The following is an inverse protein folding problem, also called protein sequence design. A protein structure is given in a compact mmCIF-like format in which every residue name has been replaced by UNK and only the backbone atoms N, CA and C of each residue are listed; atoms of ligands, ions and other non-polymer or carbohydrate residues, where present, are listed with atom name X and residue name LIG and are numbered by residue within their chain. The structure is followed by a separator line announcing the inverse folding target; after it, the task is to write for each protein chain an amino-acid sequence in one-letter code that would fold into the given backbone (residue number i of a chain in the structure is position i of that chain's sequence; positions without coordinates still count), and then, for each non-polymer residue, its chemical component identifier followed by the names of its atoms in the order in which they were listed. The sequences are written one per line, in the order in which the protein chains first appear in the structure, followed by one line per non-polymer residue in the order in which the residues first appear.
data_IF_960653057022
#
_entry.id   IF_960653057022
#
_cell.length_a   1.000
_cell.length_b   1.000
_cell.length_c   1.000
_cell.angle_alpha   90.00
_cell.angle_beta   90.00
_cell.angle_gamma   90.00
#
_symmetry.space_group_name_H-M   'P 1'
#
loop_
_entity.id
_entity.type
_entity.pdbx_description
1 polymer ?
#
# COMPACT_ATOMS: atom_id res chain seq x y z
N UNK A 1 9.03 10.42 -16.09
CA UNK A 1 9.06 10.90 -14.61
C UNK A 1 10.49 10.11 -13.88
N UNK A 2 10.74 10.78 -13.55
CA UNK A 2 12.35 9.84 -12.85
C UNK A 2 12.35 9.75 -11.50
N UNK A 3 12.70 8.53 -10.51
CA UNK A 3 12.54 8.64 -9.18
C UNK A 3 12.83 10.23 -8.27
N UNK A 4 14.18 10.67 -8.78
CA UNK A 4 14.59 11.86 -8.40
C UNK A 4 13.81 13.28 -8.30
N UNK A 5 12.55 13.01 -9.62
CA UNK A 5 11.87 14.29 -9.88
C UNK A 5 10.47 14.13 -8.34
N UNK A 6 10.58 12.64 -8.37
CA UNK A 6 9.41 12.62 -7.50
C UNK A 6 9.41 12.95 -6.14
N UNK A 7 10.84 12.54 -5.29
CA UNK A 7 11.59 12.93 -4.35
C UNK A 7 11.41 14.60 -4.14
N UNK A 8 12.01 14.96 -5.17
CA UNK A 8 11.79 16.61 -5.33
C UNK A 8 10.58 17.26 -5.14
N UNK A 9 9.36 16.61 -5.85
CA UNK A 9 8.15 16.70 -5.62
C UNK A 9 7.71 16.92 -3.92
N UNK A 10 8.08 15.63 -3.42
CA UNK A 10 8.08 15.57 -1.78
C UNK A 10 8.95 16.37 -1.15
N UNK A 11 10.13 16.42 -1.32
CA UNK A 11 10.87 17.45 -0.51
C UNK A 11 10.29 18.78 -0.43
N UNK A 12 9.40 19.51 -1.35
CA UNK A 12 8.80 21.11 -1.45
C UNK A 12 7.05 20.70 -0.86
N UNK A 13 6.81 19.67 -0.53
CA UNK A 13 5.82 19.63 0.06
C UNK A 13 5.34 20.34 1.41
N UNK A 14 4.26 21.58 1.53
CA UNK A 14 3.70 21.93 2.61
C UNK A 14 3.17 20.70 3.58
N UNK A 15 3.98 19.93 4.55
CA UNK A 15 3.30 18.96 5.27
C UNK A 15 2.34 19.42 5.99
N UNK A 16 1.87 20.81 6.11
CA UNK A 16 0.69 20.97 7.30
C UNK A 16 -0.54 21.27 6.09
N UNK A 17 -0.40 21.86 4.90
CA UNK A 17 -1.44 21.53 3.69
C UNK A 17 -1.58 19.94 3.38
N UNK A 18 -0.87 18.94 3.46
CA UNK A 18 -1.25 17.49 2.81
C UNK A 18 -2.06 17.15 3.97
N UNK A 19 -1.44 17.22 5.12
CA UNK A 19 -2.46 16.90 6.90
C UNK A 19 -3.91 17.31 6.62
N UNK A 20 -3.92 18.43 6.43
CA UNK A 20 -5.21 19.55 6.26
C UNK A 20 -6.08 18.80 5.25
N UNK A 21 -5.63 18.43 4.02
CA UNK A 21 -6.49 17.76 3.12
C UNK A 21 -6.60 16.35 3.24
N UNK A 22 -5.98 16.11 3.95
CA UNK A 22 -6.05 14.09 4.21
C UNK A 22 -7.29 14.08 5.04
N UNK A 23 -7.34 15.26 6.01
CA UNK A 23 -8.28 15.53 7.47
C UNK A 23 -9.51 15.17 6.73
N UNK A 24 -10.45 14.88 7.53
CA UNK A 24 -11.79 14.51 7.42
C UNK A 24 -12.53 15.76 7.56
N UNK A 25 -12.79 16.26 6.22
CA UNK A 25 -14.14 17.98 6.60
C UNK A 25 -15.09 16.99 7.56
N UNK A 26 -15.99 18.35 7.63
CA UNK A 26 -17.18 18.15 8.10
C UNK A 26 -17.93 17.09 7.24
N UNK A 27 -17.73 17.50 5.89
CA UNK A 27 -18.80 16.00 4.70
C UNK A 27 -17.99 14.98 5.21
N UNK A 28 -17.25 14.66 6.24
CA UNK A 28 -17.39 13.11 6.24
C UNK A 28 -16.12 12.30 5.66
N UNK A 29 -15.29 12.98 4.74
CA UNK A 29 -14.20 12.40 3.63
C UNK A 29 -13.07 13.26 3.44
N UNK A 30 -11.77 12.96 4.13
CA UNK A 30 -10.43 13.47 3.68
C UNK A 30 -10.47 13.41 2.32
N UNK A 31 -9.71 14.37 1.63
CA UNK A 31 -9.46 14.21 0.09
C UNK A 31 -7.49 13.54 -0.15
N UNK A 32 -7.47 12.93 -1.42
CA UNK A 32 -6.53 12.51 -1.53
C UNK A 32 -5.51 13.62 -1.83
N UNK A 33 -4.52 13.56 -1.28
CA UNK A 33 -3.32 15.18 -1.79
C UNK A 33 -2.63 14.64 -3.00
N UNK A 34 -2.71 15.81 -4.26
CA UNK A 34 -2.29 15.49 -5.28
C UNK A 34 -0.43 15.85 -5.07
N UNK A 35 0.33 14.97 -5.16
CA UNK A 35 1.49 15.21 -5.10
C UNK A 35 2.27 15.67 -6.80
N UNK A 36 1.88 14.84 -7.90
CA UNK A 36 2.33 15.10 -9.46
C UNK A 36 1.60 14.40 -10.45
N UNK A 37 2.21 14.89 -11.60
CA UNK A 37 1.81 13.84 -12.65
C UNK A 37 2.96 12.62 -12.79
N UNK A 38 2.79 11.72 -13.37
CA UNK A 38 3.47 10.49 -13.54
C UNK A 38 2.93 9.20 -14.65
N UNK A 39 3.79 8.36 -15.10
CA UNK A 39 3.27 7.53 -15.53
C UNK A 39 3.13 6.20 -15.22
N UNK A 40 2.40 5.29 -15.23
CA UNK A 40 2.62 3.69 -14.52
C UNK A 40 3.84 3.64 -14.21
N UNK A 41 4.78 3.47 -15.33
CA UNK A 41 6.12 2.95 -15.42
C UNK A 41 7.03 3.90 -13.97
N UNK A 42 7.12 5.65 -14.13
CA UNK A 42 7.72 6.26 -13.29
C UNK A 42 7.09 5.86 -11.57
N UNK A 43 5.80 5.15 -11.29
CA UNK A 43 5.33 5.04 -10.27
C UNK A 43 5.83 3.30 -10.31
N UNK A 44 5.80 2.93 -11.33
CA UNK A 44 6.98 1.04 -10.83
C UNK A 44 8.22 1.53 -10.24
N UNK A 45 8.80 2.14 -11.03
CA UNK A 45 10.11 2.41 -10.70
C UNK A 45 10.79 3.38 -8.99
N UNK A 46 9.36 3.91 -9.14
CA UNK A 46 9.62 4.63 -7.76
C UNK A 46 9.43 3.58 -6.73
N UNK A 47 8.25 3.01 -6.78
CA UNK A 47 8.02 1.97 -5.38
C UNK A 47 9.35 0.28 -5.45
N UNK A 48 10.08 0.43 -6.61
CA UNK A 48 10.82 -0.61 -6.44
C UNK A 48 12.14 0.05 -5.80
N UNK A 49 12.25 1.44 -5.91
CA UNK A 49 13.84 2.27 -5.68
C UNK A 49 13.59 2.48 -3.94
N UNK A 50 14.95 2.13 -3.44
CA UNK A 50 15.89 2.22 -2.16
C UNK A 50 15.62 3.47 -1.55
N UNK A 51 16.20 4.63 -2.95
CA UNK A 51 16.19 5.82 -3.10
C UNK A 51 14.96 6.37 -2.39
N UNK A 52 13.91 6.13 -2.42
CA UNK A 52 12.22 6.61 -2.31
C UNK A 52 12.25 7.26 -1.00
N UNK A 53 11.77 8.44 -1.12
CA UNK A 53 11.83 9.92 -0.24
C UNK A 53 10.85 9.37 0.63
N UNK A 54 9.24 8.50 0.42
CA UNK A 54 8.08 8.27 1.02
C UNK A 54 7.87 7.18 0.82
N UNK A 55 7.55 6.06 1.48
CA UNK A 55 6.96 5.06 1.63
C UNK A 55 5.86 5.03 0.77
N UNK A 56 5.88 4.02 -0.18
CA UNK A 56 5.07 3.94 -1.33
C UNK A 56 3.32 3.16 -0.76
N UNK A 57 3.72 3.01 0.39
CA UNK A 57 2.41 2.27 0.76
C UNK A 57 1.26 3.67 1.45
N UNK A 58 1.96 4.81 1.45
CA UNK A 58 1.60 6.23 1.69
C UNK A 58 0.90 6.40 0.99
N UNK A 59 1.11 6.07 -0.67
CA UNK A 59 0.82 6.73 -1.69
C UNK A 59 0.21 5.79 -2.78
N UNK A 60 -0.70 6.25 -4.05
CA UNK A 60 -1.37 5.35 -5.10
C UNK A 60 -1.30 6.17 -6.44
N UNK A 61 -0.79 5.54 -7.59
CA UNK A 61 -1.12 5.63 -8.57
C UNK A 61 -2.50 6.02 -8.86
N UNK A 62 -3.17 6.45 -9.71
CA UNK A 62 -4.04 7.24 -10.24
C UNK A 62 -4.35 7.87 -11.11
N UNK A 63 -4.48 6.98 -12.52
CA UNK A 63 -5.04 8.15 -13.74
C UNK A 63 -4.13 8.99 -14.21
N UNK A 64 -2.26 8.45 -13.84
CA UNK A 64 -1.36 9.37 -14.46
C UNK A 64 -1.30 9.85 -13.22
N UNK A 65 -1.38 9.87 -12.37
CA UNK A 65 -1.17 10.74 -11.31
C UNK A 65 -0.28 10.62 -9.50
N UNK A 66 0.18 10.15 -9.21
CA UNK A 66 0.42 10.10 -7.51
C UNK A 66 -0.08 11.59 -6.64
N UNK A 67 -0.45 10.37 -5.74
CA UNK A 67 -1.63 10.94 -5.42
C UNK A 67 -1.44 10.36 -3.72
N UNK A 68 -1.28 10.97 -2.39
CA UNK A 68 -0.63 10.76 -1.21
C UNK A 68 -1.96 10.49 -0.58
N UNK A 69 -2.26 9.31 -0.38
CA UNK A 69 -3.42 8.93 0.42
C UNK A 69 -3.27 8.95 2.17
N UNK A 70 -2.61 8.85 3.12
CA UNK A 70 -2.33 8.86 4.06
C UNK A 70 -0.53 9.75 4.52
N UNK A 71 -0.78 9.99 5.99
CA UNK A 71 0.60 10.17 6.46
C UNK A 71 0.69 9.08 7.27
N UNK A 72 1.79 8.62 7.08
CA UNK A 72 2.53 7.58 7.70
C UNK A 72 2.29 7.88 9.77
N UNK A 73 1.26 7.64 10.62
CA UNK A 73 1.57 7.52 11.82
C UNK A 73 2.21 6.40 12.69
N UNK A 74 2.61 6.68 14.05
CA UNK A 74 2.87 5.34 15.08
C UNK A 74 1.76 5.00 14.87
N UNK A 75 0.53 5.13 15.36
CA UNK A 75 -0.36 4.44 15.20
C UNK A 75 -1.07 3.14 14.05
N UNK A 76 -0.69 3.97 13.14
CA UNK A 76 -0.86 3.14 11.79
C UNK A 76 0.02 1.86 11.66
N UNK A 77 1.37 1.65 11.90
CA UNK A 77 1.86 0.79 12.81
C UNK A 77 1.74 -0.16 13.28
N UNK A 78 1.07 0.26 14.39
CA UNK A 78 0.96 -1.07 15.88
C UNK A 78 -0.12 -1.13 15.00
N UNK A 79 -1.13 -0.54 14.61
CA UNK A 79 -2.74 -1.49 13.89
C UNK A 79 -2.05 -2.30 12.84
N UNK A 80 -1.22 -2.42 11.95
CA UNK A 80 -0.95 -2.90 11.27
C UNK A 80 -0.19 -4.34 11.86
N UNK A 81 0.45 -4.46 13.02
CA UNK A 81 1.71 -4.72 13.64
C UNK A 81 0.63 -5.81 14.65
N UNK A 82 -0.43 -5.00 15.28
CA UNK A 82 -2.06 -6.01 15.66
C UNK A 82 -2.59 -6.83 14.91
N UNK A 83 -3.07 -6.53 13.76
CA UNK A 83 -3.64 -7.21 12.42
C UNK A 83 -2.68 -8.52 12.06
N UNK A 84 -1.41 -8.24 11.80
CA UNK A 84 -0.34 -10.04 12.19
C UNK A 84 -0.70 -10.34 13.13
N UNK A 85 -0.87 -10.14 14.46
CA UNK A 85 -0.74 -10.60 15.90
C UNK A 85 -1.85 -11.42 15.39
N UNK A 86 -2.92 -10.87 14.91
CA UNK A 86 -4.07 -11.81 14.89
C UNK A 86 -4.49 -12.93 13.72
N UNK A 87 -3.63 -12.50 12.56
CA UNK A 87 -3.39 -13.50 11.96
C UNK A 87 -2.76 -14.79 12.45
N UNK A 88 -1.55 -14.64 12.69
CA UNK A 88 -1.24 -15.63 13.34
C UNK A 88 -1.78 -16.30 14.18
N UNK A 89 -2.26 -15.66 15.33
CA UNK A 89 -3.32 -16.15 16.30
C UNK A 89 -4.48 -17.14 15.55
N UNK A 90 -5.12 -16.44 14.87
CA UNK A 90 -6.59 -17.40 13.74
C UNK A 90 -5.96 -18.75 13.28
N UNK A 91 -4.96 -18.21 12.21
CA UNK A 91 -4.89 -19.23 11.60
C UNK A 91 -4.01 -20.59 12.50
N UNK A 92 -3.47 -20.31 13.02
CA UNK A 92 -2.48 -21.03 14.26
C UNK A 92 -0.97 -21.78 13.49
N UNK A 93 -0.97 -21.19 12.55
CA UNK A 93 0.34 -21.28 11.55
C UNK A 93 1.65 -20.56 11.51
N UNK A 94 1.57 -19.36 12.35
CA UNK A 94 2.91 -18.59 12.17
C UNK A 94 3.35 -18.51 10.90
N UNK A 95 4.72 -18.65 11.19
CA UNK A 95 6.35 -18.63 9.92
C UNK A 95 5.58 -20.03 9.52
N UNK A 96 5.28 -21.27 10.37
CA UNK A 96 5.02 -22.21 9.25
C UNK A 96 4.14 -22.56 8.35
N UNK A 97 3.20 -21.67 8.07
CA UNK A 97 2.39 -22.46 6.70
C UNK A 97 2.31 -20.45 6.07
N UNK A 98 2.33 -19.78 6.90
CA UNK A 98 1.73 -18.43 6.59
C UNK A 98 3.19 -17.41 6.37
N UNK A 99 3.25 -16.60 5.42
CA UNK A 99 4.40 -15.92 5.25
C UNK A 99 4.38 -14.43 5.58
N UNK A 100 4.98 -13.64 5.61
CA UNK A 100 4.50 -12.14 5.66
C UNK A 100 5.70 -11.41 5.35
N UNK A 101 5.13 -11.15 3.46
CA UNK A 101 6.10 -10.32 2.55
C UNK A 101 6.12 -8.60 2.43
N UNK A 102 5.62 -8.44 3.76
CA UNK A 102 5.60 -7.05 3.62
C UNK A 102 4.92 -6.00 2.77
N UNK A 103 5.16 -5.23 2.04
CA UNK A 103 4.15 -4.55 0.93
C UNK A 103 5.00 -4.89 -0.30
N UNK A 104 4.55 -6.20 -0.94
CA UNK A 104 4.61 -6.51 -1.85
C UNK A 104 3.75 -6.02 -3.11
N UNK A 105 4.35 -5.01 -4.04
CA UNK A 105 3.13 -4.40 -4.71
C UNK A 105 2.15 -5.43 -5.74
N UNK A 106 1.14 -5.10 -5.99
CA UNK A 106 0.35 -6.19 -7.16
C UNK A 106 0.95 -5.49 -8.34
N UNK A 107 0.98 -6.21 -9.62
CA UNK A 107 1.46 -5.91 -10.59
C UNK A 107 0.38 -6.49 -11.13
N UNK A 108 -0.29 -7.57 -11.16
CA UNK A 108 -1.28 -7.69 -12.51
C UNK A 108 -2.73 -7.53 -12.02
N UNK A 109 -3.38 -6.28 -12.21
CA UNK A 109 -4.88 -5.69 -11.87
C UNK A 109 -6.07 -6.70 -12.52
N UNK A 110 -5.82 -6.41 -14.16
CA UNK A 110 -6.62 -7.17 -14.43
C UNK A 110 -7.26 -8.27 -14.35
N UNK A 111 -6.54 -9.31 -13.61
CA UNK A 111 -7.12 -10.44 -13.51
C UNK A 111 -7.93 -10.30 -12.08
N UNK A 112 -8.30 -8.89 -11.32
CA UNK A 112 -8.98 -9.29 -9.73
C UNK A 112 -10.22 -7.94 -10.42
N UNK A 113 -10.57 -7.13 -11.84
CA UNK A 113 -11.30 -6.54 -11.78
C UNK A 113 -11.07 -4.87 -11.16
N UNK A 114 -10.27 -5.13 -10.56
CA UNK A 114 -9.78 -3.88 -9.48
C UNK A 114 -8.71 -2.64 -10.30
N UNK A 115 -9.04 -2.18 -10.97
CA UNK A 115 -8.38 -1.04 -11.73
C UNK A 115 -7.54 -0.09 -10.89
N UNK A 116 -8.09 0.27 -9.63
CA UNK A 116 -7.89 0.61 -8.43
C UNK A 116 -6.63 -0.06 -7.30
N UNK A 117 -6.27 -1.15 -7.50
CA UNK A 117 -5.23 -1.86 -7.12
C UNK A 117 -3.81 -2.03 -7.69
N UNK A 118 -4.09 -1.41 -8.57
CA UNK A 118 -2.79 -1.17 -10.23
C UNK A 118 -1.79 -0.30 -9.42
N UNK A 119 -1.18 -0.79 -8.82
CA UNK A 119 0.34 -0.38 -8.19
C UNK A 119 0.44 0.08 -6.73
N UNK A 120 -1.07 -0.91 -5.80
CA UNK A 120 -0.89 0.04 -4.77
C UNK A 120 -0.05 -0.90 -3.67
N UNK A 121 0.88 -0.34 -3.03
CA UNK A 121 1.93 -1.59 -1.70
C UNK A 121 1.11 -1.43 -0.57
N UNK A 122 0.56 -3.03 -0.61
CA UNK A 122 -0.26 -2.99 0.58
C UNK A 122 0.68 -2.71 2.39
N UNK A 123 0.13 -2.05 2.89
CA UNK A 123 0.52 -2.51 4.44
C UNK A 123 1.03 -3.58 4.90
N UNK A 124 0.51 -4.79 4.73
CA UNK A 124 1.23 -6.64 4.51
C UNK A 124 0.45 -7.01 3.27
N UNK A 125 1.35 -8.24 3.12
CA UNK A 125 0.78 -9.28 2.09
C UNK A 125 1.12 -10.96 3.17
N UNK A 126 0.41 -11.42 2.79
CA UNK A 126 0.37 -12.47 3.76
C UNK A 126 0.07 -13.64 2.61
N UNK A 127 0.98 -14.96 2.51
CA UNK A 127 0.64 -15.86 1.51
C UNK A 127 1.83 -17.35 1.96
N UNK A 128 1.65 -18.15 1.26
CA UNK A 128 2.39 -19.64 1.87
C UNK A 128 3.84 -19.04 1.67
N UNK A 129 4.39 -20.32 3.06
CA UNK A 129 5.93 -20.11 2.55
C UNK A 129 6.44 -20.30 1.46
N UNK A 130 7.38 -20.55 1.08
CA UNK A 130 8.14 -21.38 -0.37
C UNK A 130 8.58 -22.78 0.22
N UNK A 131 8.31 -23.06 1.39
CA UNK A 131 8.54 -24.55 1.59
C UNK A 131 7.17 -25.07 1.20
N UNK A 132 5.67 -24.46 0.90
CA UNK A 132 4.94 -25.39 0.90
C UNK A 132 4.46 -25.65 -0.63
N UNK A 133 4.58 -27.26 -0.94
CA UNK A 133 5.32 -27.30 -2.62
C UNK A 133 3.38 -27.43 -3.03
N UNK A 134 2.71 -27.79 -1.99
CA UNK A 134 0.80 -27.97 -2.55
C UNK A 134 0.34 -26.61 -2.43
N UNK A 135 0.49 -25.57 -2.36
CA UNK A 135 0.06 -24.29 -2.47
C UNK A 135 -0.48 -24.43 -3.81
N UNK A 136 -1.80 -23.92 -3.66
CA UNK A 136 -2.65 -23.83 -5.44
C UNK A 136 -2.61 -22.51 -6.02
N UNK A 137 -2.07 -21.84 -6.46
CA UNK A 137 -1.54 -20.80 -7.04
C UNK A 137 -3.14 -20.35 -8.28
N UNK A 138 -3.84 -19.46 -8.39
CA UNK A 138 -4.63 -19.13 -9.67
C UNK A 138 -3.47 -19.51 -11.14
N UNK A 139 -3.74 -19.56 -12.18
CA UNK A 139 -2.85 -20.19 -12.95
C UNK A 139 -2.16 -18.59 -14.11
N UNK A 140 -2.45 -17.37 -13.17
CA UNK A 140 -2.04 -16.46 -13.53
C UNK A 140 -1.16 -15.58 -12.81
N UNK A 141 -0.68 -15.85 -11.49
CA UNK A 141 0.27 -15.39 -10.63
C UNK A 141 1.31 -16.28 -10.48
N UNK A 142 2.75 -15.58 -10.30
CA UNK A 142 3.78 -16.60 -9.48
C UNK A 142 3.81 -16.75 -7.83
N UNK A 143 4.33 -17.51 -7.40
CA UNK A 143 4.27 -18.08 -5.92
C UNK A 143 4.63 -16.76 -5.38
N UNK A 144 5.16 -16.39 -5.86
CA UNK A 144 6.29 -14.75 -5.03
C UNK A 144 5.31 -13.54 -5.03
N UNK A 145 4.27 -13.76 -6.34
CA UNK A 145 3.14 -12.53 -6.46
C UNK A 145 1.99 -12.60 -5.91
N UNK A 146 1.52 -13.93 -5.86
CA UNK A 146 0.38 -14.49 -5.05
C UNK A 146 0.40 -14.37 -3.88
N UNK A 147 -0.08 -13.40 -3.25
CA UNK A 147 -0.35 -13.52 -1.42
C UNK A 147 -1.84 -13.28 -1.55
N UNK A 148 -1.98 -14.60 -0.74
CA UNK A 148 -3.49 -14.87 -0.26
C UNK A 148 -4.52 -14.15 0.48
N UNK A 149 -3.52 -12.81 1.23
CA UNK A 149 -4.31 -11.83 1.83
C UNK A 149 -3.32 -10.25 1.38
N UNK A 150 -4.04 -9.49 1.48
CA UNK A 150 -3.28 -8.50 1.62
C UNK A 150 -4.01 -7.24 2.44
N UNK A 151 -3.02 -6.78 3.29
CA UNK A 151 -4.19 -5.79 4.49
C UNK A 151 -3.52 -4.26 4.26
N UNK A 152 -4.78 -3.62 3.81
CA UNK A 152 -4.95 -2.12 4.22
C UNK A 152 -5.28 -1.54 5.10
N UNK A 153 -4.79 -0.58 5.96
CA UNK A 153 -5.20 0.58 7.17
C UNK A 153 -5.26 1.49 6.96
N UNK A 154 -6.31 2.10 6.57
CA UNK A 154 -7.06 3.77 6.86
C UNK A 154 -7.49 3.72 8.12
N UNK A 155 -6.90 4.98 8.62
CA UNK A 155 -7.09 5.95 9.91
C UNK A 155 -8.79 6.41 9.32
N UNK A 156 -9.44 6.03 9.69
CA UNK A 156 -11.09 7.17 9.32
C UNK A 156 -11.34 7.70 10.94
N UNK A 157 -11.06 9.02 10.82
CA UNK A 157 -11.38 9.43 12.22
C UNK A 157 -13.44 9.57 11.61
N UNK A 158 -14.05 9.00 13.15
CA UNK A 158 -15.64 9.01 13.14
C UNK A 158 -15.72 10.58 12.68
N UNK A 159 -16.59 10.49 11.53
CA UNK A 159 -17.50 12.10 10.87
C UNK A 159 -18.25 12.53 12.61
N UNK A 160 -18.29 13.68 12.94
CA UNK A 160 -19.59 14.04 14.02
C UNK A 160 -20.53 14.35 13.69
N UNK A 161 -21.67 13.03 14.30
CA UNK A 161 -22.67 12.65 14.26
C UNK A 161 -23.50 14.59 14.75
#
# INVERSE_FOLDING_TARGET
MTVPRINAAIQHLDWDEVKNSLQPSDSGEGAPFELCEATVDDWRRYVESELSALSASTMMWSRGRIIIVEVQSHLHEVVVDGIRCRIDDATGTRSNDLWYWGGCQIEHTEALGAEYLGGVKPDASVGPGYHLIEAIKPRKFDLDEFHSLKVEVGISKPGAK
#
